data_IF_428547566133
#
_entry.id   IF_428547566133
#
_cell.length_a   1.000
_cell.length_b   1.000
_cell.length_c   1.000
_cell.angle_alpha   90.00
_cell.angle_beta   90.00
_cell.angle_gamma   90.00
#
_symmetry.space_group_name_H-M   'P 1'
#
loop_
_entity.id
_entity.type
_entity.pdbx_description
1 polymer ?
#
# COMPACT_ATOMS: atom_id res chain seq x y z
N UNK A 1 4.96 7.16 -30.01
CA UNK A 1 5.98 8.06 -29.15
C UNK A 1 5.73 8.40 -28.11
N UNK A 2 6.61 8.01 -26.78
CA UNK A 2 5.78 7.97 -26.18
C UNK A 2 6.67 9.28 -25.43
N UNK A 3 6.20 9.94 -24.84
CA UNK A 3 6.19 11.28 -24.28
C UNK A 3 7.23 10.95 -22.82
N UNK A 4 8.11 10.97 -22.16
CA UNK A 4 8.52 10.93 -21.19
C UNK A 4 8.24 11.83 -20.17
N UNK A 5 7.53 11.46 -19.33
CA UNK A 5 6.96 11.56 -17.81
C UNK A 5 7.39 12.66 -17.19
N UNK A 6 7.57 13.86 -17.12
CA UNK A 6 8.62 14.82 -16.55
C UNK A 6 8.30 15.27 -15.01
N UNK A 7 8.67 14.80 -14.01
CA UNK A 7 8.38 15.51 -12.56
C UNK A 7 8.84 17.23 -12.42
N UNK A 8 7.19 17.49 -12.18
CA UNK A 8 7.08 19.16 -12.19
C UNK A 8 6.36 19.76 -11.29
N UNK A 9 7.02 20.31 -9.83
CA UNK A 9 5.61 20.62 -8.74
C UNK A 9 4.82 21.86 -9.35
N UNK A 10 3.90 21.50 -9.10
CA UNK A 10 2.69 22.40 -8.41
C UNK A 10 2.86 23.93 -8.47
N UNK A 11 2.90 25.03 -9.78
CA UNK A 11 3.32 26.14 -9.05
C UNK A 11 2.67 27.13 -8.64
N UNK A 12 1.42 26.96 -8.36
CA UNK A 12 0.24 27.81 -7.49
C UNK A 12 -0.64 27.01 -6.80
N UNK A 13 -1.89 27.17 -6.23
CA UNK A 13 -2.80 27.08 -5.26
C UNK A 13 -3.93 26.04 -5.69
N UNK A 14 -4.01 26.50 -7.04
CA UNK A 14 -5.48 25.95 -8.24
C UNK A 14 -4.31 24.69 -8.91
N UNK A 15 -3.31 24.66 -8.98
CA UNK A 15 -2.51 23.12 -9.96
C UNK A 15 -2.61 22.64 -8.53
N UNK A 16 -2.05 23.04 -7.23
CA UNK A 16 -2.46 21.59 -6.34
C UNK A 16 -3.46 21.64 -5.98
N UNK A 17 -4.87 22.00 -6.04
CA UNK A 17 -6.37 21.61 -6.00
C UNK A 17 -6.56 20.68 -6.86
N UNK A 18 -5.83 20.60 -8.39
CA UNK A 18 -6.47 20.05 -9.48
C UNK A 18 -5.48 18.61 -9.46
N UNK A 19 -4.44 19.04 -8.94
CA UNK A 19 -3.68 17.52 -8.59
C UNK A 19 -4.62 16.46 -7.74
N UNK A 20 -4.48 17.24 -6.60
CA UNK A 20 -5.17 16.01 -5.05
C UNK A 20 -6.75 15.81 -5.82
N UNK A 21 -7.67 16.57 -6.63
CA UNK A 21 -8.96 16.73 -7.18
C UNK A 21 -8.71 15.58 -8.34
N UNK A 22 -7.41 14.87 -8.92
CA UNK A 22 -7.44 14.26 -9.89
C UNK A 22 -6.74 12.79 -9.37
N UNK A 23 -6.10 12.85 -8.18
CA UNK A 23 -5.52 12.20 -7.42
C UNK A 23 -6.98 11.20 -6.62
N UNK A 24 -8.18 12.14 -5.93
CA UNK A 24 -9.16 11.66 -5.56
C UNK A 24 -9.83 10.58 -6.75
N UNK A 25 -9.52 10.84 -7.76
CA UNK A 25 -10.53 10.52 -9.19
C UNK A 25 -9.65 8.93 -9.51
N UNK A 26 -8.49 8.78 -9.13
CA UNK A 26 -7.89 7.78 -9.42
C UNK A 26 -7.58 7.14 -8.04
N UNK A 27 -7.98 7.66 -7.19
CA UNK A 27 -8.24 6.37 -5.78
C UNK A 27 -8.98 5.64 -5.78
N UNK A 28 -10.30 6.68 -6.70
CA UNK A 28 -11.67 5.86 -6.77
C UNK A 28 -11.46 4.69 -7.69
N UNK A 29 -10.68 4.78 -9.08
CA UNK A 29 -10.68 3.76 -9.84
C UNK A 29 -9.48 2.63 -8.84
N UNK A 30 -8.27 2.77 -8.32
CA UNK A 30 -7.62 2.08 -7.77
C UNK A 30 -7.88 1.11 -6.40
N UNK A 31 -9.40 1.97 -5.37
CA UNK A 31 -10.35 1.10 -5.10
C UNK A 31 -11.01 0.18 -5.49
N UNK A 32 -11.58 0.23 -6.67
CA UNK A 32 -12.33 -0.32 -7.42
C UNK A 32 -11.33 -1.76 -8.27
N UNK A 33 -10.61 -1.51 -8.24
CA UNK A 33 -9.44 -2.64 -8.75
C UNK A 33 -8.64 -2.97 -7.80
N UNK A 34 -8.46 -3.10 -6.48
CA UNK A 34 -7.94 -3.30 -5.72
C UNK A 34 -6.45 -3.16 -5.77
N UNK A 35 -6.17 -1.97 -6.09
CA UNK A 35 -4.35 -1.49 -6.37
C UNK A 35 -3.61 -1.93 -5.20
N UNK A 36 -2.67 -2.41 -5.41
CA UNK A 36 -1.61 -1.92 -4.69
C UNK A 36 0.10 -1.46 -4.71
N UNK A 37 1.06 -1.43 -3.94
CA UNK A 37 2.00 -0.47 -4.69
C UNK A 37 2.17 0.95 -5.33
N UNK A 38 1.07 1.67 -5.18
CA UNK A 38 1.22 2.77 -5.73
C UNK A 38 1.52 3.65 -4.52
N UNK A 39 3.23 3.91 -4.67
CA UNK A 39 3.95 4.67 -3.06
C UNK A 39 4.49 5.38 -4.10
N UNK A 40 5.40 6.40 -3.28
CA UNK A 40 6.14 7.52 -3.99
C UNK A 40 6.88 6.89 -4.97
N UNK A 41 7.47 6.32 -4.64
CA UNK A 41 8.34 5.92 -6.37
C UNK A 41 7.21 6.02 -7.48
N UNK A 42 6.14 5.12 -7.35
CA UNK A 42 5.20 4.72 -8.19
C UNK A 42 4.32 5.75 -9.18
N UNK A 43 4.12 7.07 -8.20
CA UNK A 43 3.35 8.11 -8.23
C UNK A 43 4.34 9.56 -8.53
N UNK A 44 4.05 9.81 -9.88
CA UNK A 44 4.89 11.22 -10.12
C UNK A 44 3.96 12.10 -10.47
N UNK A 45 4.58 13.39 -9.71
CA UNK A 45 3.89 14.77 -9.58
C UNK A 45 4.65 15.10 -10.98
N UNK A 46 3.45 15.78 -11.95
CA UNK A 46 3.09 16.37 -13.09
C UNK A 46 2.32 17.78 -13.15
N UNK A 47 2.78 18.89 -11.85
CA UNK A 47 2.26 20.14 -11.89
C UNK A 47 0.90 19.86 -11.09
N UNK A 48 -0.48 19.74 -12.23
CA UNK A 48 -1.62 19.86 -11.95
C UNK A 48 -2.25 17.87 -11.68
N UNK A 49 -0.91 17.34 -11.90
CA UNK A 49 -1.71 15.94 -12.09
C UNK A 49 -0.98 15.07 -11.37
N UNK A 50 -1.38 13.82 -11.06
CA UNK A 50 -0.45 12.71 -10.25
C UNK A 50 -0.51 11.99 -11.79
N UNK A 51 0.86 11.11 -11.90
CA UNK A 51 1.05 10.08 -13.19
C UNK A 51 1.76 8.63 -12.41
N UNK A 52 0.76 8.04 -12.64
CA UNK A 52 1.59 6.64 -12.40
C UNK A 52 2.24 6.14 -13.26
N UNK A 53 3.44 5.57 -13.14
CA UNK A 53 4.20 5.02 -13.75
C UNK A 53 4.60 3.90 -13.39
N UNK A 54 4.38 2.75 -13.14
CA UNK A 54 4.25 1.39 -12.52
C UNK A 54 2.73 1.08 -12.27
N UNK A 55 2.30 0.26 -13.47
CA UNK A 55 1.19 -0.25 -13.67
C UNK A 55 0.34 -1.69 -13.63
N UNK A 56 1.91 -2.21 -13.25
CA UNK A 56 1.82 -3.74 -12.58
C UNK A 56 0.93 -4.25 -11.48
N UNK A 57 0.39 -3.55 -10.35
CA UNK A 57 -0.02 -3.92 -9.58
C UNK A 57 -1.49 -3.04 -9.84
N UNK A 58 -1.64 -2.12 -11.06
CA UNK A 58 -3.23 -1.73 -10.43
C UNK A 58 -4.55 -2.50 -10.61
N UNK A 59 -4.27 -3.88 -10.32
CA UNK A 59 -5.35 -5.04 -10.43
C UNK A 59 -4.81 -5.97 -9.48
N UNK A 60 -5.53 -6.25 -8.45
CA UNK A 60 -5.34 -7.56 -7.31
C UNK A 60 -6.64 -8.74 -7.30
N UNK A 61 -6.10 -9.38 -7.56
CA UNK A 61 -6.76 -10.96 -6.30
C UNK A 61 -6.98 -10.78 -5.18
N UNK A 62 -8.08 -10.74 -4.25
CA UNK A 62 -8.27 -10.72 -2.92
C UNK A 62 -7.87 -12.00 -2.34
N UNK A 63 -6.72 -11.80 -1.31
CA UNK A 63 -6.48 -13.02 -0.49
C UNK A 63 -7.47 -13.80 0.27
N UNK A 64 -7.43 -14.75 0.95
CA UNK A 64 -8.32 -15.14 2.23
C UNK A 64 -7.96 -14.66 3.35
N UNK A 65 -9.23 -14.69 3.48
CA UNK A 65 -9.17 -14.00 5.43
C UNK A 65 -9.04 -14.78 6.26
N UNK A 66 -8.15 -15.67 6.35
CA UNK A 66 -7.57 -17.04 7.09
C UNK A 66 -7.53 -16.51 8.58
N UNK A 67 -7.40 -15.46 9.08
CA UNK A 67 -6.31 -14.57 10.16
C UNK A 67 -6.06 -13.56 10.85
N UNK A 68 -7.06 -12.75 9.79
CA UNK A 68 -6.76 -11.37 10.00
C UNK A 68 -8.23 -10.74 11.07
N UNK A 69 -7.59 -9.67 11.90
CA UNK A 69 -8.49 -9.03 12.92
C UNK A 69 -9.45 -8.35 11.51
N UNK A 70 -10.56 -7.85 12.68
CA UNK A 70 -11.74 -6.58 11.97
C UNK A 70 -10.84 -5.54 10.68
N UNK A 71 -9.55 -4.79 11.81
CA UNK A 71 -8.98 -4.12 11.38
C UNK A 71 -7.92 -4.50 9.91
N UNK A 72 -7.05 -5.58 9.76
CA UNK A 72 -6.78 -6.14 8.79
C UNK A 72 -7.77 -6.51 7.61
N UNK A 73 -8.46 -6.72 8.24
CA UNK A 73 -9.24 -7.04 6.95
C UNK A 73 -10.29 -5.62 6.12
N UNK A 74 -10.16 -4.70 6.91
CA UNK A 74 -10.78 -2.82 6.17
C UNK A 74 -9.29 -2.64 5.64
N UNK A 75 -7.93 -2.65 6.33
CA UNK A 75 -7.26 -2.50 5.05
C UNK A 75 -7.18 -3.07 3.84
N UNK A 76 -6.77 -4.44 3.96
CA UNK A 76 -7.19 -5.08 2.37
C UNK A 76 -8.17 -4.67 1.73
N UNK A 77 -9.34 -4.38 2.27
CA UNK A 77 -10.72 -4.15 1.26
C UNK A 77 -10.70 -2.75 0.91
N UNK A 78 -9.59 -1.72 1.41
CA UNK A 78 -10.37 -0.13 1.30
C UNK A 78 -9.14 0.40 0.61
N UNK A 79 -9.42 1.90 0.46
CA UNK A 79 -8.58 2.92 -0.54
C UNK A 79 -7.41 2.98 0.13
N UNK A 80 -7.20 2.43 1.26
CA UNK A 80 -5.47 2.15 1.83
C UNK A 80 -4.70 1.35 1.12
N UNK A 81 -5.23 -0.01 1.00
CA UNK A 81 -4.93 -1.18 0.22
C UNK A 81 -3.40 -0.58 -0.82
N UNK A 82 -4.30 0.68 -1.95
CA UNK A 82 -3.52 1.25 -2.77
C UNK A 82 -2.46 1.69 -2.53
N UNK A 83 -1.91 2.06 -1.28
CA UNK A 83 -0.58 2.53 -0.64
C UNK A 83 -0.59 4.22 -1.42
N UNK A 84 -1.53 4.95 -1.85
CA UNK A 84 -1.53 6.41 -2.59
C UNK A 84 -1.39 7.49 -1.32
N UNK A 85 -1.71 6.39 0.00
CA UNK A 85 -2.39 7.62 1.17
C UNK A 85 -1.56 6.73 2.49
N UNK A 86 -1.16 7.60 3.37
CA UNK A 86 -0.45 7.16 4.33
C UNK A 86 -1.08 6.06 4.92
N UNK A 87 -0.36 5.36 5.56
CA UNK A 87 -0.44 4.07 6.43
C UNK A 87 0.70 3.95 7.22
N UNK A 88 0.59 4.78 8.44
CA UNK A 88 1.33 4.98 9.79
C UNK A 88 1.46 3.47 10.05
N UNK A 89 1.90 2.73 9.39
CA UNK A 89 2.13 1.26 10.34
C UNK A 89 3.76 1.88 10.63
N UNK A 90 3.89 1.39 12.11
CA UNK A 90 4.76 1.48 12.54
C UNK A 90 5.81 0.30 12.59
N UNK A 91 5.94 0.27 11.12
CA UNK A 91 7.32 -0.78 10.78
C UNK A 91 8.64 -0.49 11.53
N UNK A 92 9.03 -1.28 11.98
CA UNK A 92 10.95 -1.10 12.31
C UNK A 92 11.82 -1.17 10.95
N UNK A 93 11.03 -1.41 9.93
CA UNK A 93 12.22 -1.25 8.39
C UNK A 93 12.01 0.37 8.19
N UNK A 94 11.08 1.46 8.09
CA UNK A 94 10.55 2.46 7.71
C UNK A 94 9.91 3.23 8.87
N UNK A 95 11.13 4.38 9.11
CA UNK A 95 10.45 5.27 9.85
C UNK A 95 10.15 6.51 8.83
N UNK A 96 9.45 6.51 7.78
CA UNK A 96 9.04 7.36 6.99
C UNK A 96 7.73 7.22 6.21
N UNK A 97 6.88 7.87 6.06
CA UNK A 97 6.11 7.53 5.07
C UNK A 97 6.07 7.39 3.23
N UNK A 98 5.69 6.31 3.23
CA UNK A 98 6.48 5.91 1.51
C UNK A 98 4.68 6.24 0.76
N UNK A 99 3.91 6.68 1.32
CA UNK A 99 2.57 6.89 0.21
C UNK A 99 2.99 7.65 -0.82
N UNK A 100 1.96 7.33 -2.10
CA UNK A 100 2.14 7.71 -3.34
C UNK A 100 1.93 9.34 -3.03
N UNK A 101 0.97 10.22 -2.32
CA UNK A 101 0.57 11.48 -2.21
C UNK A 101 1.02 12.16 -1.49
N UNK A 102 1.50 11.78 -0.36
CA UNK A 102 2.08 12.19 0.91
C UNK A 102 3.39 11.92 1.74
N UNK A 103 3.99 10.89 0.64
CA UNK A 103 5.49 11.07 1.45
C UNK A 103 5.86 12.19 1.02
N UNK A 104 7.17 12.51 2.57
CA UNK A 104 7.65 13.35 2.56
C UNK A 104 9.47 13.30 2.73
N UNK A 105 9.50 14.38 2.66
CA UNK A 105 10.91 14.43 3.20
C UNK A 105 11.63 14.92 4.54
N UNK A 106 11.72 13.60 5.18
CA UNK A 106 11.86 13.62 6.63
C UNK A 106 12.99 14.40 6.67
N UNK A 107 12.82 14.60 8.30
CA UNK A 107 14.07 16.02 8.38
C UNK A 107 15.00 14.69 8.94
N UNK A 108 15.11 13.79 9.14
CA UNK A 108 16.62 12.72 8.93
C UNK A 108 16.34 12.00 7.57
N UNK A 109 17.19 12.04 7.25
CA UNK A 109 17.21 11.13 5.74
C UNK A 109 17.89 9.66 6.09
N UNK A 110 17.47 9.00 7.50
CA UNK A 110 17.79 8.21 7.85
C UNK A 110 16.83 6.98 8.35
N UNK A 111 16.92 5.97 7.59
CA UNK A 111 15.95 4.83 7.65
C UNK A 111 17.01 3.73 8.52
N UNK A 112 15.91 2.81 9.40
CA UNK A 112 16.70 1.87 9.58
C UNK A 112 16.32 0.93 8.72
N UNK A 113 17.41 -0.20 8.74
CA UNK A 113 17.38 -0.84 7.85
C UNK A 113 18.34 -2.60 8.56
N UNK A 114 17.32 -3.58 8.44
CA UNK A 114 18.03 -4.57 9.05
C UNK A 114 19.17 -5.25 8.63
N UNK A 115 20.62 -5.14 8.86
CA UNK A 115 21.86 -5.70 8.51
C UNK A 115 22.19 -7.14 9.83
N UNK A 116 23.06 -7.72 8.78
CA UNK A 116 23.83 -8.94 9.36
C UNK A 116 24.94 -7.82 9.93
N UNK A 117 25.47 -8.32 10.84
CA UNK A 117 26.40 -7.52 12.12
C UNK A 117 27.51 -8.43 12.33
N UNK A 118 27.92 -9.33 11.85
CA UNK A 118 28.92 -10.04 12.23
C UNK A 118 29.31 -11.47 11.17
N UNK A 119 30.26 -10.60 10.54
CA UNK A 119 30.71 -11.05 8.75
C UNK A 119 31.56 -12.71 9.18
N UNK A 120 31.55 -12.87 10.33
CA UNK A 120 32.88 -13.64 10.92
C UNK A 120 32.78 -15.12 11.99
N UNK A 121 31.24 -14.59 12.55
CA UNK A 121 30.87 -15.65 13.59
C UNK A 121 30.17 -16.70 12.85
N UNK A 122 29.13 -17.71 13.19
CA UNK A 122 28.12 -18.58 12.51
C UNK A 122 27.11 -18.14 13.20
N UNK A 123 27.07 -16.95 13.55
CA UNK A 123 25.85 -16.97 14.43
C UNK A 123 25.12 -15.72 13.84
N UNK A 124 24.12 -15.49 13.14
CA UNK A 124 23.47 -14.83 12.33
C UNK A 124 23.09 -13.57 13.37
N UNK A 125 23.24 -12.42 13.44
CA UNK A 125 22.69 -11.80 14.32
C UNK A 125 22.62 -10.68 13.59
N UNK A 126 21.15 -10.32 13.91
CA UNK A 126 20.94 -8.99 13.25
C UNK A 126 20.94 -7.69 13.80
N UNK A 127 21.24 -6.25 13.20
CA UNK A 127 21.24 -5.24 14.12
C UNK A 127 20.82 -4.22 13.12
N UNK A 128 19.82 -3.42 13.77
CA UNK A 128 19.38 -2.68 12.58
C UNK A 128 19.82 -1.45 12.59
N UNK A 129 20.26 -0.66 11.36
CA UNK A 129 21.62 0.21 11.11
C UNK A 129 20.75 1.21 10.35
N UNK A 130 20.97 2.65 10.68
CA UNK A 130 20.67 3.98 10.02
C UNK A 130 21.66 4.32 9.19
N UNK A 131 20.75 4.27 7.91
CA UNK A 131 21.19 4.35 6.35
C UNK A 131 20.79 5.85 6.47
N UNK A 132 21.37 6.54 5.66
CA UNK A 132 21.18 7.73 4.66
C UNK A 132 20.66 7.61 3.82
N UNK A 133 19.14 7.46 3.55
CA UNK A 133 18.61 7.74 2.17
C UNK A 133 18.43 9.04 1.89
N UNK A 134 18.34 9.34 0.05
CA UNK A 134 18.49 10.68 -0.39
C UNK A 134 16.52 10.22 -0.59
N UNK A 135 15.68 10.87 -0.19
CA UNK A 135 14.10 10.50 -0.25
C UNK A 135 13.51 11.16 -1.69
N UNK A 136 13.04 10.12 -2.64
CA UNK A 136 12.51 10.85 -3.61
C UNK A 136 11.21 11.69 -3.43
N UNK A 137 11.48 12.66 -4.21
CA UNK A 137 9.79 13.64 -3.31
C UNK A 137 8.92 13.61 -4.79
N UNK A 138 7.76 12.80 -3.97
CA UNK A 138 6.49 13.03 -4.45
C UNK A 138 5.42 14.05 -4.15
N UNK A 139 5.90 14.82 -2.91
CA UNK A 139 5.21 15.33 -2.21
C UNK A 139 5.41 17.19 -2.96
N UNK A 140 4.50 17.91 -2.90
CA UNK A 140 3.65 19.01 -3.42
C UNK A 140 3.75 20.07 -2.10
N UNK A 141 4.03 19.19 -0.92
CA UNK A 141 3.69 19.94 0.52
C UNK A 141 4.57 20.94 0.84
N UNK A 142 5.96 20.42 0.55
CA UNK A 142 6.96 20.98 1.40
C UNK A 142 7.26 22.95 1.37
N UNK A 143 6.46 23.13 0.07
CA UNK A 143 7.31 24.13 -0.97
C UNK A 143 6.26 25.22 -0.72
N UNK A 144 4.87 25.32 -1.25
CA UNK A 144 3.72 25.83 -1.22
C UNK A 144 3.30 26.58 -0.37
N UNK A 145 3.85 26.17 1.37
CA UNK A 145 3.40 26.72 2.23
C UNK A 145 2.13 27.56 2.52
N UNK A 146 1.33 27.36 1.40
CA UNK A 146 -0.34 28.21 1.28
C UNK A 146 -1.32 27.06 1.10
N UNK A 147 -1.10 26.06 1.01
CA UNK A 147 -2.66 25.29 0.82
C UNK A 147 -2.99 24.53 1.95
N UNK A 148 -3.76 25.06 2.85
CA UNK A 148 -3.78 24.08 4.15
C UNK A 148 -4.93 23.23 4.00
N UNK A 149 -4.04 22.18 5.16
CA UNK A 149 -4.37 20.64 4.60
C UNK A 149 -5.83 19.96 4.83
N UNK A 150 -6.86 21.32 5.02
CA UNK A 150 -8.20 21.16 4.85
C UNK A 150 -8.79 20.99 3.50
N UNK A 151 -8.28 22.26 2.41
CA UNK A 151 -7.95 22.00 1.30
C UNK A 151 -8.06 20.92 0.31
N UNK A 152 -6.26 20.67 0.49
CA UNK A 152 -6.21 18.93 0.33
C UNK A 152 -6.77 18.25 0.18
N UNK A 153 -7.53 17.81 1.34
CA UNK A 153 -8.59 16.88 2.23
C UNK A 153 -9.56 17.18 1.33
N UNK A 154 -10.39 18.36 0.94
CA UNK A 154 -11.42 18.21 0.31
C UNK A 154 -11.60 17.72 -1.05
N UNK A 155 -10.30 18.35 -1.70
CA UNK A 155 -10.32 18.25 -3.34
C UNK A 155 -10.26 16.94 -3.72
N UNK A 156 -9.44 16.00 -2.48
CA UNK A 156 -9.51 14.86 -2.85
C UNK A 156 -10.60 13.90 -2.62
N UNK A 157 -11.09 14.30 -1.45
CA UNK A 157 -12.51 13.71 -1.16
C UNK A 157 -13.70 14.26 -2.40
N UNK A 158 -13.73 15.33 -2.66
CA UNK A 158 -14.48 15.58 -3.84
C UNK A 158 -14.12 14.91 -5.35
N UNK A 159 -12.94 14.58 -5.35
CA UNK A 159 -12.55 13.78 -6.59
C UNK A 159 -12.89 12.26 -6.72
N UNK A 160 -12.55 11.66 -5.18
CA UNK A 160 -13.32 10.67 -4.77
C UNK A 160 -14.52 10.25 -4.52
N UNK A 161 -14.94 10.97 -4.58
CA UNK A 161 -16.88 11.07 -4.67
C UNK A 161 -16.76 11.02 -6.35
N UNK A 162 -16.67 11.98 -6.40
CA UNK A 162 -17.13 12.08 -8.66
C UNK A 162 -16.43 11.16 -9.00
N UNK A 163 -15.69 10.62 -8.93
CA UNK A 163 -14.78 9.50 -9.12
C UNK A 163 -16.02 7.92 -8.90
N UNK A 164 -15.99 7.76 -7.80
CA UNK A 164 -16.83 6.90 -7.68
C UNK A 164 -18.74 7.12 -8.21
N UNK A 165 -19.27 7.76 -8.18
CA UNK A 165 -20.17 8.99 -8.99
C UNK A 165 -20.50 8.21 -10.43
N UNK A 166 -18.77 8.38 -11.32
CA UNK A 166 -19.19 7.83 -12.27
C UNK A 166 -19.15 6.85 -12.92
N UNK A 167 -18.42 6.07 -11.97
CA UNK A 167 -18.42 4.47 -12.10
C UNK A 167 -19.57 4.15 -11.92
N UNK A 168 -20.42 4.33 -10.79
CA UNK A 168 -22.13 3.74 -10.72
C UNK A 168 -22.43 4.09 -11.54
N UNK A 169 -22.40 5.63 -12.27
CA UNK A 169 -23.70 5.85 -13.68
C UNK A 169 -23.02 5.03 -14.59
N UNK A 170 -21.27 4.34 -14.70
CA UNK A 170 -21.27 4.07 -16.39
C UNK A 170 -21.27 2.32 -15.61
N UNK A 171 -21.70 1.71 -14.67
CA UNK A 171 -21.64 0.38 -14.32
C UNK A 171 -21.41 -0.74 -15.26
N UNK A 172 -22.38 0.26 -16.23
CA UNK A 172 -22.80 -1.57 -17.19
C UNK A 172 -21.62 -1.40 -18.30
N UNK A 173 -20.95 -0.34 -18.27
CA UNK A 173 -19.77 -0.17 -19.58
C UNK A 173 -18.71 -0.77 -18.47
N UNK A 174 -18.51 -0.96 -17.24
CA UNK A 174 -17.35 -1.22 -16.59
C UNK A 174 -17.83 -3.06 -16.45
N UNK A 175 -18.55 -3.57 -16.23
CA UNK A 175 -19.12 -4.76 -16.62
C UNK A 175 -18.84 -5.49 -17.74
N UNK A 176 -19.74 -4.62 -18.82
CA UNK A 176 -18.78 -5.06 -20.12
C UNK A 176 -17.19 -5.45 -20.12
N UNK A 177 -16.16 -4.19 -19.94
CA UNK A 177 -14.90 -4.50 -20.19
C UNK A 177 -14.32 -5.75 -19.12
N UNK A 178 -14.64 -5.30 -18.00
CA UNK A 178 -14.16 -6.33 -17.29
C UNK A 178 -14.86 -7.63 -17.41
N UNK A 179 -16.03 -7.99 -18.16
CA UNK A 179 -16.18 -9.09 -18.80
C UNK A 179 -15.93 -9.65 -20.11
N UNK A 180 -15.13 -9.27 -20.73
CA UNK A 180 -14.37 -8.93 -21.46
C UNK A 180 -13.29 -10.69 -21.95
N UNK A 181 -14.58 -11.50 -22.56
CA UNK A 181 -13.23 -12.82 -22.55
C UNK A 181 -11.23 -12.19 -23.05
N UNK A 182 -11.14 -11.14 -23.73
CA UNK A 182 -10.08 -11.22 -24.06
C UNK A 182 -9.00 -10.77 -22.99
N UNK A 183 -9.58 -10.54 -21.76
CA UNK A 183 -8.98 -10.25 -20.31
C UNK A 183 -9.14 -11.41 -20.10
N UNK A 184 -9.49 -12.57 -20.08
CA UNK A 184 -9.60 -13.72 -19.39
C UNK A 184 -7.76 -14.08 -18.92
N UNK A 185 -7.21 -13.99 -19.57
CA UNK A 185 -5.77 -14.88 -19.42
C UNK A 185 -5.00 -13.88 -18.77
N UNK A 186 -5.12 -12.72 -19.00
CA UNK A 186 -4.26 -11.21 -18.60
C UNK A 186 -3.71 -11.94 -17.41
N UNK A 187 -2.61 -11.83 -17.44
CA UNK A 187 -1.49 -11.91 -16.47
C UNK A 187 -1.41 -10.72 -15.43
N UNK A 188 -1.83 -10.96 -13.84
CA UNK A 188 -1.98 -9.37 -12.89
C UNK A 188 -0.57 -9.75 -11.98
N UNK A 189 0.04 -8.70 -12.09
CA UNK A 189 0.85 -9.15 -10.94
C UNK A 189 0.81 -9.03 -9.44
N UNK A 190 1.13 -10.13 -8.31
CA UNK A 190 1.26 -10.12 -7.68
C UNK A 190 2.13 -10.22 -6.45
N UNK A 191 2.37 -8.87 -5.39
CA UNK A 191 3.18 -8.79 -4.79
C UNK A 191 2.99 -9.88 -3.13
N UNK A 192 3.34 -10.28 -2.99
CA UNK A 192 2.95 -11.17 -1.73
C UNK A 192 4.44 -10.84 -0.69
N UNK A 193 5.52 -10.21 -1.03
CA UNK A 193 6.42 -9.38 0.28
C UNK A 193 7.09 -8.36 -1.13
N UNK A 194 7.37 -7.39 0.22
CA UNK A 194 8.27 -6.14 -0.70
C UNK A 194 9.56 -6.77 -1.20
N UNK A 195 9.57 -6.02 -2.57
CA UNK A 195 10.74 -6.50 -3.25
C UNK A 195 12.11 -6.18 -2.57
N UNK A 196 12.42 -5.17 -1.69
CA UNK A 196 13.15 -4.91 -0.86
C UNK A 196 13.86 -5.93 0.26
N UNK A 197 12.45 -6.66 0.76
CA UNK A 197 12.87 -8.71 1.60
C UNK A 197 13.67 -8.79 0.95
N UNK A 198 13.60 -9.45 -0.75
CA UNK A 198 14.17 -10.67 -1.39
C UNK A 198 15.52 -9.95 -1.91
N UNK A 199 15.53 -8.96 -2.22
CA UNK A 199 16.60 -8.06 -2.76
C UNK A 199 18.05 -8.21 -1.12
N UNK A 200 17.21 -7.76 0.25
CA UNK A 200 18.36 -7.93 1.10
C UNK A 200 18.74 -9.19 1.45
N UNK A 201 17.55 -10.49 1.48
CA UNK A 201 18.38 -12.08 1.52
C UNK A 201 18.99 -12.55 0.53
N UNK A 202 19.05 -11.53 -0.52
CA UNK A 202 19.79 -11.98 -1.82
C UNK A 202 20.95 -11.54 -1.60
N UNK A 203 21.31 -10.44 -1.33
CA UNK A 203 22.77 -9.62 -0.81
C UNK A 203 23.15 -10.11 0.20
N UNK A 204 22.27 -10.03 1.56
CA UNK A 204 22.89 -11.14 3.03
C UNK A 204 23.37 -12.42 2.31
N UNK A 205 22.89 -12.95 1.25
CA UNK A 205 23.40 -14.64 1.02
C UNK A 205 24.59 -14.90 0.50
N UNK A 206 25.48 -14.05 -0.10
CA UNK A 206 26.27 -13.15 -0.35
C UNK A 206 27.75 -13.01 0.57
N UNK A 207 26.83 -12.60 1.13
CA UNK A 207 28.37 -12.29 3.03
C UNK A 207 29.21 -13.55 2.41
N UNK A 208 30.41 -13.14 2.86
CA UNK A 208 31.61 -14.47 3.32
C UNK A 208 30.90 -15.31 3.93
N UNK A 209 30.46 -14.98 5.29
CA UNK A 209 29.83 -15.93 6.74
C UNK A 209 28.83 -17.07 5.70
N UNK A 210 27.99 -16.52 4.86
CA UNK A 210 26.59 -17.49 4.36
C UNK A 210 27.47 -18.41 3.27
N UNK A 211 28.40 -17.62 2.53
CA UNK A 211 29.06 -18.48 1.44
C UNK A 211 30.33 -19.74 1.50
N UNK A 212 30.73 -19.60 2.87
CA UNK A 212 31.25 -20.74 3.54
C UNK A 212 31.36 -22.24 3.29
N UNK A 213 29.78 -22.40 3.39
CA UNK A 213 29.15 -23.48 3.61
C UNK A 213 27.82 -23.45 3.41
N UNK A 214 27.46 -24.71 2.59
CA UNK A 214 26.04 -24.80 2.43
C UNK A 214 25.34 -24.52 3.55
N UNK A 215 25.16 -25.50 4.19
CA UNK A 215 24.84 -25.19 5.55
C UNK A 215 24.56 -23.96 6.06
N UNK A 216 25.72 -22.90 6.32
CA UNK A 216 25.22 -21.18 6.84
C UNK A 216 24.21 -20.70 5.80
N UNK A 217 24.21 -21.07 4.18
CA UNK A 217 23.34 -19.85 3.55
C UNK A 217 22.25 -20.79 3.63
N UNK A 218 21.92 -21.82 4.25
CA UNK A 218 20.58 -22.38 4.25
C UNK A 218 20.17 -21.93 5.39
N UNK A 219 20.74 -21.85 6.39
CA UNK A 219 20.49 -21.09 7.82
C UNK A 219 19.36 -19.45 7.33
N UNK A 220 20.49 -18.95 6.75
CA UNK A 220 19.69 -17.56 6.52
C UNK A 220 18.18 -17.77 6.09
N UNK A 221 18.26 -18.34 4.97
CA UNK A 221 16.45 -18.58 4.74
C UNK A 221 15.50 -19.20 5.85
N UNK A 222 16.19 -20.53 7.00
CA UNK A 222 15.62 -20.53 8.05
C UNK A 222 14.91 -19.59 8.94
N UNK A 223 15.47 -18.28 8.71
CA UNK A 223 14.86 -17.51 9.17
C UNK A 223 13.60 -16.85 8.66
N UNK A 224 13.35 -17.10 7.17
CA UNK A 224 12.31 -16.83 6.36
C UNK A 224 10.85 -18.00 6.84
N UNK A 225 11.29 -19.33 6.75
CA UNK A 225 11.04 -20.41 7.25
C UNK A 225 10.10 -20.59 8.84
N UNK A 226 11.12 -19.39 9.58
CA UNK A 226 10.92 -19.99 11.51
C UNK A 226 9.61 -18.65 11.49
N UNK A 227 9.68 -17.40 10.56
CA UNK A 227 8.76 -16.34 10.63
C UNK A 227 7.44 -16.38 9.65
N UNK A 228 7.26 -17.91 9.25
CA UNK A 228 6.19 -17.99 7.81
C UNK A 228 5.09 -18.72 8.84
N UNK A 229 5.22 -19.00 9.74
CA UNK A 229 4.44 -20.16 9.89
C UNK A 229 2.00 -19.98 10.27
N UNK A 230 2.44 -18.69 9.81
CA UNK A 230 0.91 -18.25 9.56
C UNK A 230 -0.01 -18.55 8.10
N UNK A 231 1.08 -19.01 7.08
CA UNK A 231 0.26 -19.18 6.11
C UNK A 231 0.01 -20.47 5.70
N UNK A 232 -0.34 -21.50 6.83
CA UNK A 232 -0.16 -22.39 7.12
C UNK A 232 -1.04 -23.79 5.79
N UNK A 233 -1.62 -23.12 5.01
CA UNK A 233 -2.68 -24.31 3.42
C UNK A 233 -1.91 -24.32 2.61
N UNK A 234 -0.56 -23.34 2.24
CA UNK A 234 0.07 -23.02 1.19
C UNK A 234 1.22 -22.15 1.14
N UNK A 235 1.72 -22.28 2.58
CA UNK A 235 2.93 -21.53 2.70
C UNK A 235 4.11 -22.57 2.33
N UNK A 236 4.31 -23.62 2.50
CA UNK A 236 5.59 -24.30 1.89
C UNK A 236 5.96 -24.68 0.90
N UNK A 237 5.04 -24.48 -0.44
CA UNK A 237 5.23 -24.65 -1.56
C UNK A 237 5.65 -23.10 -2.19
N UNK A 238 4.95 -22.21 -1.62
CA UNK A 238 5.26 -21.08 -2.13
C UNK A 238 6.57 -20.30 -1.55
N UNK A 239 6.73 -20.83 -0.34
CA UNK A 239 8.27 -20.11 0.70
C UNK A 239 9.07 -20.91 0.06
N UNK A 240 9.34 -22.26 -0.46
CA UNK A 240 10.16 -22.44 -1.05
C UNK A 240 10.54 -22.21 -2.66
N UNK A 241 9.43 -21.94 -3.43
CA UNK A 241 9.83 -21.25 -4.51
C UNK A 241 10.24 -19.93 -4.38
N UNK A 242 10.05 -18.97 -3.21
CA UNK A 242 10.75 -17.88 -2.50
C UNK A 242 12.25 -18.02 -2.65
N UNK A 243 12.72 -19.00 -1.53
CA UNK A 243 14.08 -19.35 -1.47
C UNK A 243 14.75 -19.75 -2.56
N UNK A 244 14.29 -20.79 -3.20
CA UNK A 244 14.66 -21.49 -4.47
C UNK A 244 15.24 -20.11 -5.44
N UNK A 245 13.91 -19.44 -5.50
CA UNK A 245 14.67 -18.33 -6.44
C UNK A 245 15.67 -16.75 -6.02
N UNK A 246 15.30 -16.47 -5.13
CA UNK A 246 16.89 -15.62 -4.13
C UNK A 246 17.80 -16.57 -4.05
N UNK A 247 18.05 -18.23 -4.18
CA UNK A 247 19.42 -18.75 -3.93
C UNK A 247 19.81 -18.38 -5.51
N UNK A 248 19.41 -18.14 -6.00
CA UNK A 248 19.83 -18.00 -7.98
C UNK A 248 19.99 -16.60 -7.78
N UNK A 249 19.80 -15.95 -6.89
CA UNK A 249 20.30 -14.59 -6.88
C UNK A 249 18.90 -13.90 -7.86
N UNK A 250 17.81 -14.17 -8.15
CA UNK A 250 16.42 -13.73 -8.61
C UNK A 250 15.32 -13.18 -7.37
N UNK A 251 14.73 -12.24 -8.04
CA UNK A 251 13.44 -11.86 -7.17
C UNK A 251 12.44 -12.28 -7.79
N UNK A 252 11.64 -13.38 -6.43
CA UNK A 252 10.61 -13.95 -6.98
C UNK A 252 9.63 -13.10 -7.95
N UNK A 253 8.76 -13.68 -8.52
CA UNK A 253 8.02 -13.14 -9.66
C UNK A 253 6.63 -13.86 -9.51
N UNK A 254 5.59 -13.28 -9.19
CA UNK A 254 4.21 -14.12 -8.75
C UNK A 254 2.81 -13.14 -9.76
N UNK A 255 2.16 -14.31 -9.84
CA UNK A 255 1.25 -13.49 -10.70
C UNK A 255 0.01 -14.42 -10.73
N UNK A 256 -1.09 -14.18 -10.93
CA UNK A 256 -2.68 -14.54 -11.35
C UNK A 256 -3.25 -14.27 -12.50
N UNK A 257 -3.66 -15.17 -12.78
CA UNK A 257 -4.80 -14.91 -14.27
C UNK A 257 -5.82 -13.89 -13.61
N UNK A 258 -6.51 -13.29 -14.69
CA UNK A 258 -7.65 -12.46 -14.10
C UNK A 258 -8.56 -12.87 -14.13
N UNK A 259 -8.62 -14.05 -13.99
CA UNK A 259 -10.38 -14.53 -14.35
C UNK A 259 -10.23 -15.84 -13.24
N UNK A 260 -8.49 -16.23 -12.25
CA UNK A 260 -8.11 -17.27 -11.66
C UNK A 260 -7.58 -16.94 -10.62
N UNK A 261 -8.17 -17.66 -9.54
CA UNK A 261 -7.62 -17.53 -7.80
C UNK A 261 -6.55 -18.48 -7.67
N UNK A 262 -5.55 -18.85 -8.77
CA UNK A 262 -4.36 -19.68 -8.46
C UNK A 262 -3.24 -18.75 -8.75
N UNK A 263 -2.25 -19.24 -7.91
CA UNK A 263 -1.00 -18.83 -7.89
C UNK A 263 0.02 -18.72 -9.14
N UNK A 264 0.34 -18.27 -9.49
CA UNK A 264 0.85 -18.55 -10.64
C UNK A 264 2.79 -18.33 -10.43
N UNK A 265 3.61 -18.66 -11.11
CA UNK A 265 5.15 -18.40 -11.00
C UNK A 265 5.85 -19.16 -12.38
N UNK A 266 6.42 -18.73 -13.24
CA UNK A 266 7.39 -19.29 -14.18
C UNK A 266 6.48 -20.34 -15.13
N UNK A 267 5.41 -19.64 -15.13
CA UNK A 267 4.31 -20.53 -16.23
C UNK A 267 3.59 -21.63 -16.03
N UNK A 268 3.94 -21.77 -13.99
CA UNK A 268 3.25 -22.72 -13.79
C UNK A 268 2.17 -22.58 -11.94
N UNK A 269 1.35 -23.22 -12.10
CA UNK A 269 0.40 -22.97 -10.90
C UNK A 269 1.55 -23.52 -9.79
N UNK A 270 1.81 -22.61 -8.98
CA UNK A 270 2.27 -22.78 -7.68
C UNK A 270 1.43 -23.01 -6.57
N UNK A 271 0.49 -22.37 -6.38
CA UNK A 271 -0.88 -22.45 -5.38
C UNK A 271 -2.37 -22.63 -5.59
N UNK A 272 -2.85 -23.62 -6.19
CA UNK A 272 -4.22 -23.65 -6.48
C UNK A 272 -5.09 -23.18 -5.97
N UNK A 273 -5.86 -22.29 -6.05
CA UNK A 273 -7.19 -21.72 -5.08
C UNK A 273 -6.48 -20.71 -3.83
N UNK A 274 -5.16 -20.29 -4.05
CA UNK A 274 -4.44 -19.46 -2.80
C UNK A 274 -5.27 -17.86 -2.78
N UNK A 275 -5.86 -17.66 -4.05
CA UNK A 275 -6.88 -16.15 -3.59
C UNK A 275 -8.36 -16.92 -3.38
N UNK A 276 -9.08 -15.81 -2.37
CA UNK A 276 -10.81 -16.24 -2.46
C UNK A 276 -11.13 -15.96 -3.15
N UNK A 277 -11.22 -14.62 -4.06
CA UNK A 277 -11.49 -14.13 -5.13
C UNK A 277 -10.10 -13.86 -6.47
N UNK A 278 -10.64 -14.43 -7.83
CA UNK A 278 -10.35 -13.94 -8.59
C UNK A 278 -9.89 -11.93 -8.92
N UNK A 279 -8.92 -11.67 -10.08
CA UNK A 279 -9.11 -10.15 -9.80
C UNK A 279 -10.43 -10.16 -10.27
N UNK A 280 -10.89 -10.66 -11.56
CA UNK A 280 -12.32 -9.89 -11.92
C UNK A 280 -13.25 -10.12 -10.60
N UNK A 281 -13.22 -11.24 -10.20
CA UNK A 281 -14.63 -11.48 -9.06
C UNK A 281 -14.30 -9.86 -8.02
N UNK A 282 -12.80 -10.25 -7.81
CA UNK A 282 -13.14 -8.81 -6.59
C UNK A 282 -13.31 -7.16 -7.46
N UNK A 283 -13.01 -7.19 -8.82
CA UNK A 283 -13.50 -6.05 -9.24
C UNK A 283 -14.95 -6.25 -9.19
N UNK A 284 -15.62 -7.31 -9.68
CA UNK A 284 -17.37 -7.53 -9.65
C UNK A 284 -17.93 -7.08 -8.25
N UNK A 285 -17.44 -7.57 -7.13
CA UNK A 285 -17.58 -7.74 -5.71
C UNK A 285 -17.82 -6.28 -5.40
N UNK A 286 -16.71 -5.48 -5.07
CA UNK A 286 -16.55 -4.12 -5.40
C UNK A 286 -17.61 -3.09 -5.80
N UNK A 287 -17.82 -3.75 -7.26
CA UNK A 287 -18.64 -2.62 -8.31
C UNK A 287 -20.24 -2.72 -7.79
N UNK A 288 -20.56 -4.29 -7.35
CA UNK A 288 -21.82 -5.20 -6.87
C UNK A 288 -22.09 -3.96 -5.28
N UNK A 289 -21.27 -3.88 -4.47
CA UNK A 289 -21.54 -3.15 -3.39
C UNK A 289 -20.99 -1.77 -3.09
N UNK A 290 -20.46 -1.39 -4.24
CA UNK A 290 -20.13 0.42 -4.48
C UNK A 290 -21.97 1.18 -4.30
N UNK A 291 -22.16 1.62 -3.02
CA UNK A 291 -23.49 2.70 -2.59
C UNK A 291 -22.51 3.83 -1.76
N UNK A 292 -23.82 4.74 -1.81
CA UNK A 292 -23.25 5.77 -1.09
C UNK A 292 -22.77 5.86 0.41
N UNK A 293 -23.38 4.52 1.02
CA UNK A 293 -22.82 3.85 2.36
C UNK A 293 -21.59 3.42 2.45
N UNK A 294 -20.76 3.11 1.38
CA UNK A 294 -19.86 2.46 1.47
C UNK A 294 -18.88 3.37 0.68
N UNK A 295 -19.23 4.93 0.00
CA UNK A 295 -18.28 5.64 -0.50
C UNK A 295 -18.23 6.44 0.74
N UNK A 296 -19.25 7.03 1.85
CA UNK A 296 -19.24 7.46 2.76
C UNK A 296 -17.96 6.41 3.97
N UNK A 297 -17.83 5.56 4.18
CA UNK A 297 -17.23 5.18 4.89
C UNK A 297 -15.72 5.20 4.25
N UNK A 298 -15.60 4.56 2.77
CA UNK A 298 -13.89 5.14 2.38
C UNK A 298 -13.68 6.65 2.41
N UNK A 299 -14.36 7.79 2.14
CA UNK A 299 -14.01 8.72 2.73
C UNK A 299 -13.73 9.08 4.09
N UNK A 300 -14.15 8.42 4.70
CA UNK A 300 -13.17 8.52 6.24
C UNK A 300 -12.21 8.13 5.96
N UNK A 301 -12.28 6.60 5.76
CA UNK A 301 -10.89 6.27 5.76
C UNK A 301 -9.95 7.18 5.12
N UNK A 302 -9.90 7.67 3.96
CA UNK A 302 -9.35 8.81 3.61
C UNK A 302 -8.65 9.96 4.21
N UNK A 303 -9.59 10.40 4.93
CA UNK A 303 -9.83 11.84 5.73
C UNK A 303 -9.01 11.57 7.17
N UNK A 304 -9.19 10.24 7.68
CA UNK A 304 -8.63 10.01 9.04
C UNK A 304 -7.10 9.85 8.59
N UNK A 305 -6.37 8.81 7.73
CA UNK A 305 -5.29 8.39 7.08
C UNK A 305 -4.61 9.67 6.72
N UNK A 306 -5.02 10.73 6.50
CA UNK A 306 -4.57 11.84 6.18
C UNK A 306 -3.79 12.82 7.73
N UNK A 307 -4.92 12.58 8.52
CA UNK A 307 -5.08 13.28 9.77
C UNK A 307 -4.07 12.67 10.71
N UNK A 308 -3.93 11.08 10.66
CA UNK A 308 -3.38 10.78 11.53
C UNK A 308 -1.55 10.66 11.38
N UNK A 309 -1.77 10.79 9.98
CA UNK A 309 -0.19 11.53 9.32
C UNK A 309 0.57 12.87 9.63
N UNK A 310 -0.29 13.44 9.36
CA UNK A 310 -0.29 14.97 10.07
C UNK A 310 0.07 15.34 11.87
N UNK A 311 -0.90 14.61 12.53
CA UNK A 311 -0.27 14.41 13.84
C UNK A 311 0.70 13.56 14.11
N UNK A 312 1.49 12.93 13.38
CA UNK A 312 2.53 11.90 13.43
C UNK A 312 3.41 13.19 13.57
N UNK A 313 3.31 14.14 12.48
CA UNK A 313 4.39 15.01 11.95
C UNK A 313 4.20 16.09 12.98
N UNK A 314 3.34 16.62 13.57
CA UNK A 314 3.27 17.64 14.75
C UNK A 314 2.27 17.43 16.04
N UNK A 315 2.90 16.13 16.96
CA UNK A 315 1.68 16.32 17.98
C UNK A 315 1.34 16.77 18.80
N UNK A 316 1.86 18.41 18.78
CA UNK A 316 0.85 19.55 19.11
C UNK A 316 -0.15 19.58 18.83
N UNK A 317 -0.31 18.77 17.67
CA UNK A 317 -1.88 19.65 16.92
C UNK A 317 -3.19 18.71 17.32
N UNK A 318 -2.79 17.45 18.01
CA UNK A 318 -3.19 15.96 17.61
C UNK A 318 -4.63 15.95 18.20
N UNK A 319 -5.20 16.87 19.29
CA UNK A 319 -6.39 16.93 19.53
C UNK A 319 -7.65 17.57 18.88
N UNK A 320 -7.14 19.22 18.85
CA UNK A 320 -7.87 20.00 18.71
C UNK A 320 -8.32 20.07 16.67
N UNK A 321 -8.01 19.47 16.19
CA UNK A 321 -7.95 19.24 14.41
C UNK A 321 -9.00 18.14 14.65
N UNK A 322 -9.09 16.80 15.22
CA UNK A 322 -9.98 16.38 14.93
C UNK A 322 -11.14 16.59 14.40
N UNK A 323 -11.89 17.26 15.63
CA UNK A 323 -13.49 17.83 15.14
C UNK A 323 -13.45 18.73 13.79
N UNK A 324 -12.48 19.42 14.07
CA UNK A 324 -12.52 20.27 12.59
C UNK A 324 -12.76 19.58 11.05
N UNK A 325 -11.81 18.42 11.39
CA UNK A 325 -11.62 17.76 9.51
C UNK A 325 -13.19 17.12 9.37
N UNK A 326 -14.07 16.83 10.39
CA UNK A 326 -15.71 16.41 10.41
C UNK A 326 -16.30 17.43 9.73
N UNK A 327 -15.86 18.88 10.05
CA UNK A 327 -16.90 19.70 9.37
C UNK A 327 -16.45 20.27 8.45
N UNK A 328 -15.55 20.12 7.79
CA UNK A 328 -14.61 20.69 6.57
C UNK A 328 -15.92 20.52 5.20
N UNK A 329 -16.37 19.38 5.05
CA UNK A 329 -17.65 19.20 3.93
C UNK A 329 -18.97 18.75 4.27
N UNK A 330 -20.00 20.53 5.32
CA UNK A 330 -21.29 20.13 5.36
C UNK A 330 -21.66 18.74 5.45
N UNK A 331 -20.66 18.43 6.95
CA UNK A 331 -21.18 16.94 7.28
C UNK A 331 -22.19 17.27 8.49
N UNK A 332 -22.34 18.44 8.73
CA UNK A 332 -23.37 19.05 9.83
C UNK A 332 -23.90 18.52 10.47
N UNK A 333 -24.58 16.56 9.92
CA UNK A 333 -25.61 15.77 10.48
C UNK A 333 -24.56 14.50 11.08
N UNK A 334 -23.08 14.62 11.96
CA UNK A 334 -22.71 13.62 12.57
C UNK A 334 -23.01 13.78 13.97
N UNK A 335 -24.36 13.01 14.90
CA UNK A 335 -24.07 13.21 15.84
C UNK A 335 -22.98 12.79 16.74
N UNK A 336 -23.00 13.75 18.10
CA UNK A 336 -21.73 13.44 19.23
C UNK A 336 -21.49 12.22 19.66
N UNK A 337 -22.17 10.84 19.08
CA UNK A 337 -22.06 9.54 19.18
C UNK A 337 -21.32 8.88 18.69
N UNK A 338 -21.72 9.99 17.03
CA UNK A 338 -20.92 8.75 15.66
C UNK A 338 -19.41 9.72 16.15
N UNK A 339 -18.83 10.69 16.53
CA UNK A 339 -17.46 11.13 17.03
C UNK A 339 -16.73 10.40 17.89
N UNK A 340 -17.85 10.12 18.74
CA UNK A 340 -17.17 9.19 19.76
C UNK A 340 -16.86 7.47 19.56
N UNK A 341 -17.34 7.24 18.54
CA UNK A 341 -17.36 5.99 17.76
C UNK A 341 -16.33 6.04 17.16
N UNK A 342 -16.12 7.02 16.68
CA UNK A 342 -14.68 7.24 15.50
C UNK A 342 -13.39 7.36 16.15
N UNK A 343 -13.63 8.22 17.20
CA UNK A 343 -12.49 8.40 18.52
C UNK A 343 -12.26 6.70 18.70
N UNK A 344 -13.18 5.80 19.23
CA UNK A 344 -12.60 4.71 20.01
C UNK A 344 -12.08 3.83 18.50
N UNK A 345 -12.17 3.48 17.96
CA UNK A 345 -11.98 2.92 16.65
C UNK A 345 -10.68 3.69 16.08
N UNK A 346 -10.80 4.83 16.11
CA UNK A 346 -8.83 5.35 15.83
C UNK A 346 -7.72 4.63 17.00
N UNK A 347 -8.76 4.73 18.46
CA UNK A 347 -7.60 4.46 19.30
C UNK A 347 -7.35 3.26 19.46
N UNK A 348 -8.28 2.22 18.99
CA UNK A 348 -8.45 0.53 18.40
C UNK A 348 -7.13 0.52 17.06
N UNK A 349 -7.04 1.41 16.59
CA UNK A 349 -6.40 1.14 15.58
C UNK A 349 -5.18 1.52 15.36
N UNK A 350 -5.10 2.57 16.82
CA UNK A 350 -3.43 2.84 16.38
C UNK A 350 -2.82 1.86 17.63
N UNK A 351 -3.78 1.42 18.70
CA UNK A 351 -3.37 -0.12 19.70
C UNK A 351 -3.05 -1.26 18.87
N UNK A 352 -3.67 -1.28 17.58
CA UNK A 352 -3.74 -2.74 16.68
C UNK A 352 -2.56 -2.29 15.74
N UNK A 353 -1.57 -1.04 15.37
CA UNK A 353 -0.60 -1.01 14.74
C UNK A 353 0.40 -1.09 15.41
N UNK A 354 0.28 -0.63 16.84
CA UNK A 354 1.32 -0.19 17.72
C UNK A 354 1.68 -2.36 17.81
N UNK A 355 0.77 -2.85 17.97
CA UNK A 355 1.14 -4.10 17.95
C UNK A 355 1.34 -5.23 16.83
N UNK A 356 1.13 -4.98 16.00
CA UNK A 356 1.35 -5.82 14.71
C UNK A 356 3.15 -5.22 14.46
N UNK A 357 3.50 -4.02 14.52
CA UNK A 357 5.11 -3.28 14.67
C UNK A 357 5.75 -4.28 15.66
N UNK A 358 5.14 -4.52 16.94
CA UNK A 358 6.15 -5.69 17.47
C UNK A 358 5.87 -6.90 17.22
N UNK A 359 5.28 -7.15 16.71
CA UNK A 359 4.85 -8.52 15.60
C UNK A 359 5.93 -8.75 14.04
N UNK A 360 6.23 -7.88 13.99
CA UNK A 360 7.39 -7.92 12.83
C UNK A 360 8.85 -7.07 13.06
#
# INVERSE_FOLDING_TARGET
>A
MHRPIIYQMANNISAVKNYYYRAGVYLAVMYLCSSTDMHSENVVCCMDSPRIIDCETVVSAQKHNFEQNQIGKTLESSVLQSRMLPVNLPTDVFDYDVSGLFAETMKSNKIKVPMIVDDVELDIKYKYVLVNETPKLSALHSKLGCAQEKDVIGMLLAGFNAGCTEIIKRKNSVLQVVSDPQYSKMKVRQLLRPTYTYSKFIDESHKPCCERTKENREALFDILRENFKSDAKYGTTRLEYEISEMKRGNIPIFYSEFCKNDLFADGRIICPGYYQFSAKETILEKLLHLDETTIKYQERLIAMSIFLHSANLDPSNTIHNFDNIFYINGYDNYTTEYLEASKEWCEEFLKYLKIQARCL
#
